data_IF_584480135596
#
_entry.id   IF_584480135596
#
_cell.length_a   1.000
_cell.length_b   1.000
_cell.length_c   1.000
_cell.angle_alpha   90.00
_cell.angle_beta   90.00
_cell.angle_gamma   90.00
#
_symmetry.space_group_name_H-M   'P 1'
#
loop_
_entity.id
_entity.type
_entity.pdbx_description
1 polymer ?
#
# COMPACT_ATOMS: atom_id res chain seq x y z
N UNK A 1 -66.83 35.29 -50.84
CA UNK A 1 -68.53 34.86 -50.18
C UNK A 1 -68.74 33.79 -49.80
N UNK A 2 -69.56 33.70 -48.41
CA UNK A 2 -69.77 32.50 -47.75
C UNK A 2 -68.69 31.39 -46.98
N UNK A 3 -69.30 32.05 -45.79
CA UNK A 3 -68.91 30.99 -44.31
C UNK A 3 -69.21 29.68 -44.34
N UNK A 4 -68.74 28.75 -43.21
CA UNK A 4 -69.12 27.72 -42.24
C UNK A 4 -69.95 27.14 -42.19
N UNK A 5 -70.18 25.86 -41.85
CA UNK A 5 -69.63 25.43 -40.12
C UNK A 5 -69.38 24.07 -40.28
N UNK A 6 -68.12 24.12 -38.81
CA UNK A 6 -68.32 23.77 -37.20
C UNK A 6 -68.77 22.71 -37.53
N UNK A 7 -68.27 21.26 -36.71
CA UNK A 7 -68.25 20.23 -35.73
C UNK A 7 -67.63 19.82 -34.65
N UNK A 8 -68.28 19.89 -33.75
CA UNK A 8 -67.95 20.10 -31.88
C UNK A 8 -67.63 18.93 -31.73
N UNK A 9 -66.16 18.85 -30.43
CA UNK A 9 -65.65 17.73 -30.09
C UNK A 9 -66.32 17.53 -28.84
N UNK A 10 -66.19 16.54 -27.75
CA UNK A 10 -66.20 16.16 -26.81
C UNK A 10 -65.91 15.03 -26.57
N UNK A 11 -64.97 14.60 -25.62
CA UNK A 11 -64.03 14.95 -24.77
C UNK A 11 -64.74 12.66 -24.05
N UNK A 12 -63.69 12.27 -23.60
CA UNK A 12 -63.04 11.80 -22.14
C UNK A 12 -61.58 11.66 -22.15
N UNK A 13 -60.79 11.81 -21.28
CA UNK A 13 -59.82 12.03 -20.35
C UNK A 13 -59.83 10.54 -19.50
N UNK A 14 -58.93 9.92 -18.67
CA UNK A 14 -57.78 9.81 -18.83
C UNK A 14 -57.46 8.08 -18.33
N UNK A 15 -55.85 7.85 -19.30
CA UNK A 15 -55.46 6.68 -18.49
C UNK A 15 -53.87 7.42 -17.94
N UNK A 16 -53.82 7.05 -16.73
CA UNK A 16 -52.95 7.73 -15.70
C UNK A 16 -51.25 6.50 -15.74
N UNK A 17 -50.40 6.69 -16.34
CA UNK A 17 -48.55 6.19 -15.86
C UNK A 17 -47.67 7.26 -15.68
N UNK A 18 -47.50 7.62 -14.60
CA UNK A 18 -46.50 8.28 -14.23
C UNK A 18 -45.67 7.27 -13.74
N UNK A 19 -44.41 7.20 -14.84
CA UNK A 19 -43.02 6.62 -14.49
C UNK A 19 -42.51 7.67 -13.77
N UNK A 20 -42.30 7.14 -12.53
CA UNK A 20 -41.87 7.15 -11.40
C UNK A 20 -40.08 7.38 -11.43
N UNK A 21 -39.45 8.22 -11.49
CA UNK A 21 -37.75 7.99 -11.57
C UNK A 21 -37.78 7.33 -11.05
N UNK A 22 -36.44 6.28 -10.79
CA UNK A 22 -35.38 5.99 -9.56
C UNK A 22 -34.17 6.51 -10.09
N UNK A 23 -33.66 7.60 -9.40
CA UNK A 23 -32.40 7.81 -9.12
C UNK A 23 -32.04 6.82 -8.19
N UNK A 24 -31.28 6.22 -8.59
CA UNK A 24 -30.03 5.35 -7.89
C UNK A 24 -28.93 6.05 -8.33
N UNK A 25 -28.68 6.98 -7.08
CA UNK A 25 -27.39 7.61 -6.70
C UNK A 25 -26.67 6.92 -6.30
N UNK A 26 -25.93 5.47 -6.83
CA UNK A 26 -25.21 4.69 -5.78
C UNK A 26 -24.01 5.67 -5.40
N UNK A 27 -24.50 6.66 -3.71
CA UNK A 27 -22.95 7.07 -3.32
C UNK A 27 -22.61 5.52 -2.45
N UNK A 28 -21.51 5.03 -3.00
CA UNK A 28 -21.18 4.19 -2.12
C UNK A 28 -19.91 5.47 -1.17
N UNK A 29 -20.59 5.43 -0.04
CA UNK A 29 -19.68 6.10 1.31
C UNK A 29 -18.69 4.69 1.48
N UNK A 30 -17.74 4.60 1.53
CA UNK A 30 -16.80 3.73 1.73
C UNK A 30 -17.04 3.92 3.19
N UNK A 31 -17.52 2.77 3.70
CA UNK A 31 -17.00 3.19 5.41
C UNK A 31 -15.46 2.89 5.76
N UNK A 32 -14.86 3.92 6.00
CA UNK A 32 -13.62 3.42 5.90
C UNK A 32 -13.41 3.19 7.63
N UNK A 33 -13.54 1.55 7.39
CA UNK A 33 -13.08 0.85 8.97
C UNK A 33 -12.35 1.53 9.81
N UNK A 34 -12.66 1.23 10.72
CA UNK A 34 -11.18 1.75 12.11
C UNK A 34 -10.29 1.58 12.07
N UNK A 35 -9.71 1.96 11.34
CA UNK A 35 -7.97 1.67 11.55
C UNK A 35 -7.30 2.16 12.47
N UNK A 36 -6.29 1.55 13.56
CA UNK A 36 -5.57 2.22 14.26
C UNK A 36 -4.20 2.29 13.90
N UNK A 37 -3.31 3.18 14.25
CA UNK A 37 -2.01 3.59 13.41
C UNK A 37 -1.19 3.16 14.82
N UNK A 38 -0.19 2.44 14.73
CA UNK A 38 0.50 1.38 15.01
C UNK A 38 1.79 2.29 15.02
N UNK A 39 2.82 2.35 15.96
CA UNK A 39 4.50 3.23 15.65
C UNK A 39 4.92 2.09 15.59
N UNK A 40 5.96 2.57 14.59
CA UNK A 40 7.07 1.71 14.39
C UNK A 40 8.57 2.81 14.31
N UNK A 41 9.55 1.57 14.16
CA UNK A 41 11.00 2.25 14.44
C UNK A 41 11.43 1.08 13.25
N UNK A 42 12.11 2.41 12.38
CA UNK A 42 13.64 2.18 11.42
C UNK A 42 14.82 1.55 12.40
N UNK A 43 14.77 0.55 12.12
CA UNK A 43 16.57 -0.30 12.66
C UNK A 43 17.69 -0.06 11.42
N UNK A 44 17.20 -0.41 10.42
CA UNK A 44 18.57 -0.17 9.21
C UNK A 44 18.04 -0.17 8.25
N UNK A 45 18.23 1.00 7.62
CA UNK A 45 17.81 1.27 5.98
C UNK A 45 19.10 1.30 5.11
N UNK A 46 19.14 0.52 4.06
CA UNK A 46 20.67 0.61 3.23
C UNK A 46 20.53 0.08 1.77
N UNK A 47 21.65 0.48 1.12
CA UNK A 47 21.41 0.69 -0.69
C UNK A 47 21.82 -1.10 -1.05
N UNK A 48 22.43 -1.72 -0.42
CA UNK A 48 23.03 -3.13 -0.55
C UNK A 48 22.62 -4.17 0.37
N UNK A 49 21.67 -4.78 0.06
CA UNK A 49 20.46 -6.20 0.76
C UNK A 49 21.60 -7.08 0.24
N UNK A 50 22.62 -7.25 -1.17
CA UNK A 50 22.44 -8.27 -1.49
C UNK A 50 21.60 -9.62 -2.45
N UNK A 51 20.25 -8.96 -2.41
CA UNK A 51 19.23 -9.67 -2.78
C UNK A 51 18.57 -8.49 -3.51
N UNK A 52 18.47 -9.32 -5.23
CA UNK A 52 18.00 -9.12 -5.95
C UNK A 52 16.58 -8.83 -6.50
N UNK A 53 16.14 -10.12 -5.75
CA UNK A 53 14.31 -9.92 -6.21
C UNK A 53 13.65 -9.45 -4.83
N UNK A 54 12.71 -7.97 -5.54
CA UNK A 54 11.74 -7.56 -4.52
C UNK A 54 10.84 -8.49 -3.60
N UNK A 55 11.30 -7.80 -2.48
CA UNK A 55 10.76 -8.81 -1.32
C UNK A 55 10.17 -8.43 -0.03
N UNK A 56 9.45 -8.74 -0.20
CA UNK A 56 8.78 -8.27 1.76
C UNK A 56 8.51 -9.40 2.70
N UNK A 57 9.35 -9.54 3.74
CA UNK A 57 9.07 -10.41 4.64
C UNK A 57 8.93 -10.20 6.16
N UNK A 58 8.29 -10.88 7.08
CA UNK A 58 7.95 -10.71 8.42
C UNK A 58 8.60 -11.39 8.81
N UNK A 59 9.56 -10.89 9.90
CA UNK A 59 10.32 -11.71 10.47
C UNK A 59 9.90 -11.55 11.97
N UNK A 60 9.59 -12.77 12.67
CA UNK A 60 9.00 -13.23 13.29
C UNK A 60 10.19 -14.05 14.59
N UNK A 61 11.18 -14.19 14.06
CA UNK A 61 12.42 -14.93 14.99
C UNK A 61 13.86 -14.14 14.20
N UNK A 62 14.61 -14.42 15.58
CA UNK A 62 16.13 -14.08 15.59
C UNK A 62 16.69 -15.81 14.41
N UNK A 63 16.52 -16.37 13.98
CA UNK A 63 17.26 -16.92 12.79
C UNK A 63 16.63 -16.54 11.70
N UNK A 64 15.76 -16.16 11.27
CA UNK A 64 15.09 -15.47 9.81
C UNK A 64 16.07 -14.20 10.27
N UNK A 65 16.16 -13.37 11.03
CA UNK A 65 16.98 -12.01 11.24
C UNK A 65 18.28 -12.62 10.92
N UNK A 66 18.54 -13.58 11.19
CA UNK A 66 20.21 -14.13 10.67
C UNK A 66 20.36 -14.12 10.07
N UNK A 67 19.58 -15.09 9.32
CA UNK A 67 19.88 -15.42 7.69
C UNK A 67 19.72 -14.04 6.99
N UNK A 68 18.79 -13.18 6.98
CA UNK A 68 18.89 -11.71 6.14
C UNK A 68 20.48 -11.31 6.49
N UNK A 69 20.39 -10.88 7.55
CA UNK A 69 21.60 -10.31 7.64
C UNK A 69 23.13 -11.22 7.33
N UNK A 70 22.74 -12.50 7.00
CA UNK A 70 24.02 -12.83 6.18
C UNK A 70 24.00 -12.57 5.23
N UNK A 71 22.76 -12.67 4.20
CA UNK A 71 23.11 -12.09 2.67
C UNK A 71 23.25 -10.45 2.40
N UNK A 72 22.89 -9.62 3.72
CA UNK A 72 23.36 -7.83 3.70
C UNK A 72 24.74 -8.50 3.60
N UNK A 73 25.27 -9.16 4.50
CA UNK A 73 27.29 -9.03 5.24
C UNK A 73 27.50 -9.77 4.30
N UNK A 74 26.95 -10.64 3.31
CA UNK A 74 28.25 -11.36 2.26
C UNK A 74 29.05 -11.07 1.67
N UNK A 75 29.05 -9.34 1.25
CA UNK A 75 30.32 -9.08 0.81
C UNK A 75 30.08 -7.60 0.94
N UNK A 76 30.13 -7.56 2.77
CA UNK A 76 30.97 -6.39 3.50
C UNK A 76 31.59 -7.04 4.44
N UNK A 77 33.11 -6.03 5.00
CA UNK A 77 34.07 -6.38 5.88
C UNK A 77 34.46 -4.87 6.32
N UNK A 78 34.14 -4.60 8.02
CA UNK A 78 33.89 -5.31 8.30
C UNK A 78 32.00 -5.39 8.66
N UNK A 79 31.33 -6.72 8.84
CA UNK A 79 30.02 -6.88 8.30
C UNK A 79 29.28 -5.65 9.01
N UNK A 80 27.71 -5.38 9.33
CA UNK A 80 27.06 -4.62 9.83
C UNK A 80 26.54 -5.62 11.14
N UNK A 81 26.45 -5.51 12.24
CA UNK A 81 26.21 -6.24 13.19
C UNK A 81 24.74 -6.51 13.14
N UNK A 82 24.44 -7.73 13.34
CA UNK A 82 23.03 -8.01 13.53
C UNK A 82 22.11 -7.24 15.12
N UNK A 83 21.33 -6.53 14.51
CA UNK A 83 20.19 -6.00 15.62
C UNK A 83 19.42 -6.77 16.57
N UNK A 84 19.45 -6.99 17.84
CA UNK A 84 18.69 -7.63 19.44
C UNK A 84 17.02 -6.97 18.91
N UNK A 85 16.15 -8.08 19.15
CA UNK A 85 14.90 -7.76 18.56
C UNK A 85 14.07 -8.79 19.63
N UNK A 86 12.99 -8.12 20.66
CA UNK A 86 12.72 -9.02 21.18
C UNK A 86 11.61 -9.62 20.83
N UNK A 87 11.55 -10.40 19.92
CA UNK A 87 10.51 -11.31 19.29
C UNK A 87 9.19 -11.32 20.03
N UNK A 88 9.51 -11.75 21.47
CA UNK A 88 8.23 -11.72 21.87
C UNK A 88 7.32 -10.64 22.06
N UNK A 89 7.89 -9.41 22.57
CA UNK A 89 6.90 -8.04 22.29
C UNK A 89 6.84 -7.30 20.83
N UNK A 90 7.78 -7.94 20.15
CA UNK A 90 8.17 -6.94 18.63
C UNK A 90 7.81 -7.87 17.43
N UNK A 91 7.53 -7.73 16.66
CA UNK A 91 7.31 -7.95 15.12
C UNK A 91 8.52 -7.57 14.14
N UNK A 92 9.13 -7.93 13.32
CA UNK A 92 9.84 -6.84 12.31
C UNK A 92 9.56 -7.31 10.97
N UNK A 93 9.99 -6.16 9.99
CA UNK A 93 9.58 -6.57 8.56
C UNK A 93 10.85 -5.69 7.97
N UNK A 94 11.16 -6.66 6.87
CA UNK A 94 12.28 -6.41 5.93
C UNK A 94 11.78 -6.36 4.74
N UNK A 95 11.21 -4.89 4.08
CA UNK A 95 11.60 -4.69 2.72
C UNK A 95 12.64 -4.65 1.67
N UNK A 96 12.27 -5.11 0.60
CA UNK A 96 13.89 -4.50 -0.46
C UNK A 96 13.04 -4.71 -1.73
N UNK A 97 13.87 -3.43 -2.41
CA UNK A 97 13.17 -2.83 -3.75
C UNK A 97 13.61 -3.54 -4.95
N UNK A 98 14.09 -5.12 -4.68
CA UNK A 98 15.25 -5.65 -6.08
C UNK A 98 16.06 -4.69 -6.01
N UNK A 99 16.91 -5.46 -7.07
CA UNK A 99 17.99 -4.66 -7.72
C UNK A 99 17.68 -3.71 -8.87
N UNK A 100 17.97 -1.96 -8.45
CA UNK A 100 17.71 -1.49 -9.30
C UNK A 100 19.59 -0.68 -10.26
N UNK A 101 19.21 -0.59 -11.55
CA UNK A 101 20.31 0.42 -12.36
C UNK A 101 20.72 1.58 -12.17
N UNK A 102 19.89 2.44 -10.99
CA UNK A 102 20.09 3.54 -10.97
C UNK A 102 19.86 4.07 -9.50
N UNK A 103 20.74 5.20 -9.18
CA UNK A 103 20.50 5.64 -7.80
C UNK A 103 19.04 6.61 -8.08
N UNK A 104 19.04 7.22 -6.95
CA UNK A 104 17.72 8.25 -6.25
C UNK A 104 16.84 7.49 -6.32
N UNK A 105 16.51 5.96 -5.72
CA UNK A 105 15.36 5.54 -5.58
C UNK A 105 15.64 5.27 -4.07
N UNK A 106 14.27 5.25 -3.65
CA UNK A 106 14.32 4.39 -1.94
C UNK A 106 12.89 3.55 -1.90
N UNK A 107 13.17 2.88 -0.71
CA UNK A 107 11.91 2.21 -0.20
C UNK A 107 11.88 3.07 1.49
N UNK A 108 10.68 2.17 1.74
CA UNK A 108 10.39 2.86 3.12
C UNK A 108 9.08 2.06 4.03
N UNK A 109 8.94 2.13 4.64
CA UNK A 109 7.40 2.02 5.81
C UNK A 109 6.83 3.45 5.81
N UNK A 110 5.83 3.51 5.62
CA UNK A 110 4.97 4.82 5.57
C UNK A 110 4.07 4.81 6.92
N UNK A 111 3.40 3.36 7.24
CA UNK A 111 2.07 3.08 8.23
C UNK A 111 2.43 2.06 8.65
N UNK A 112 2.28 1.54 9.60
CA UNK A 112 1.59 0.37 10.30
C UNK A 112 0.28 0.36 10.59
N UNK A 113 -0.81 -0.15 10.08
CA UNK A 113 -2.28 0.43 10.65
C UNK A 113 -2.94 -1.28 11.14
N UNK A 114 -3.63 -1.29 12.08
CA UNK A 114 -4.28 -2.32 12.67
C UNK A 114 -5.05 -2.03 12.15
N UNK A 115 -5.44 -3.20 11.34
CA UNK A 115 -7.30 -3.72 10.63
C UNK A 115 -8.07 -5.07 11.66
N UNK A 116 -8.73 -4.80 11.19
CA UNK A 116 -9.61 -5.89 11.93
C UNK A 116 -9.08 -7.02 11.73
N UNK A 117 -8.61 -7.53 10.42
CA UNK A 117 -8.07 -9.23 10.54
C UNK A 117 -6.72 -9.17 10.21
N UNK A 118 -6.43 -8.23 10.05
CA UNK A 118 -4.40 -8.23 9.35
C UNK A 118 -3.91 -6.48 10.15
N UNK A 119 -2.63 -6.65 10.25
CA UNK A 119 -1.62 -5.39 10.20
C UNK A 119 -1.06 -5.02 9.00
N UNK A 120 -1.65 -3.71 8.19
CA UNK A 120 -1.17 -3.39 7.12
C UNK A 120 0.25 -2.59 7.54
N UNK A 121 1.21 -2.89 6.71
CA UNK A 121 2.58 -2.12 6.18
C UNK A 121 2.50 -1.42 5.08
N UNK A 122 2.09 -0.27 5.61
CA UNK A 122 2.11 0.48 3.68
C UNK A 122 3.69 0.80 3.47
N UNK A 123 3.71 0.60 1.83
CA UNK A 123 5.28 0.96 1.63
C UNK A 123 5.19 1.78 0.94
N UNK A 124 6.22 2.58 1.08
CA UNK A 124 6.62 3.97 0.83
C UNK A 124 7.61 3.90 -0.34
N UNK A 125 8.35 4.99 -0.61
CA UNK A 125 9.50 5.33 -1.33
C UNK A 125 9.15 6.53 -2.78
N UNK A 126 10.60 6.79 -3.23
CA UNK A 126 10.07 7.06 -4.43
C UNK A 126 10.98 6.57 -5.60
N UNK A 127 10.59 6.88 -7.06
CA UNK A 127 11.74 6.45 -7.86
C UNK A 127 11.72 7.81 -9.04
N UNK A 128 13.44 7.59 -9.37
CA UNK A 128 13.35 8.72 -10.56
C UNK A 128 12.54 9.14 -11.83
N UNK A 129 11.77 10.61 -11.49
CA UNK A 129 10.65 9.95 -12.59
C UNK A 129 11.59 10.72 -14.43
N UNK A 130 10.97 10.34 -15.53
CA UNK A 130 11.61 10.81 -16.84
C UNK A 130 12.53 12.10 -16.57
N UNK A 131 13.50 12.26 -17.40
CA UNK A 131 14.35 13.40 -16.79
C UNK A 131 15.15 13.56 -15.67
N UNK A 132 15.09 13.01 -14.61
CA UNK A 132 15.91 13.21 -13.44
C UNK A 132 17.18 12.95 -13.62
N UNK A 133 18.10 13.71 -13.06
CA UNK A 133 19.15 13.81 -13.29
C UNK A 133 20.11 12.30 -12.06
N UNK A 134 20.34 11.41 -12.63
CA UNK A 134 20.66 9.97 -11.32
C UNK A 134 21.57 9.84 -11.90
N UNK A 135 22.14 8.80 -10.75
CA UNK A 135 23.74 7.68 -10.93
C UNK A 135 23.51 6.91 -11.63
N UNK A 136 24.32 6.35 -12.72
CA UNK A 136 24.65 5.08 -12.69
C UNK A 136 25.04 3.96 -11.53
N UNK A 137 24.22 3.43 -10.82
CA UNK A 137 24.70 2.58 -9.44
C UNK A 137 24.09 1.23 -9.43
N UNK A 138 24.15 0.41 -9.57
CA UNK A 138 23.64 -1.42 -8.92
C UNK A 138 23.07 -0.54 -7.22
N UNK A 139 22.07 -0.57 -6.86
CA UNK A 139 21.45 -0.87 -5.56
C UNK A 139 20.63 -2.36 -5.41
N UNK A 140 20.45 -2.45 -4.18
CA UNK A 140 19.43 -3.13 -3.89
C UNK A 140 19.23 -2.55 -2.35
N UNK A 141 18.02 -1.65 -2.71
CA UNK A 141 17.26 -1.01 -1.78
C UNK A 141 16.74 -2.01 -0.58
N UNK A 142 16.98 -1.85 0.66
CA UNK A 142 16.38 -2.13 1.46
C UNK A 142 15.78 -1.11 2.94
N UNK A 143 15.02 -1.44 3.70
CA UNK A 143 14.96 -0.90 4.88
C UNK A 143 14.27 -2.30 5.88
N UNK A 144 14.78 -2.14 6.76
CA UNK A 144 14.10 -3.00 8.71
C UNK A 144 13.49 -2.28 9.33
N UNK A 145 12.49 -2.22 9.60
CA UNK A 145 11.50 -2.16 10.69
C UNK A 145 10.91 -2.90 11.92
N UNK A 146 10.80 -2.13 12.86
CA UNK A 146 10.25 -2.95 13.89
C UNK A 146 8.93 -2.16 14.28
N UNK A 147 7.83 -3.11 15.38
CA UNK A 147 7.14 -3.05 15.71
C UNK A 147 5.93 -3.39 16.90
N UNK A 148 5.45 -3.11 17.73
CA UNK A 148 4.58 -3.73 18.99
C UNK A 148 4.29 -4.97 18.39
N UNK A 149 4.24 -6.29 18.73
CA UNK A 149 3.81 -7.48 18.50
C UNK A 149 1.88 -7.29 18.18
N UNK A 150 1.55 -8.24 16.56
CA UNK A 150 0.50 -7.64 17.13
C UNK A 150 -0.10 -9.73 16.78
N UNK A 151 -1.46 -10.12 17.23
CA UNK A 151 -1.69 -11.42 16.73
C UNK A 151 -2.62 -11.69 15.54
N UNK A 152 -1.97 -10.62 14.72
CA UNK A 152 -3.01 -10.74 13.35
C UNK A 152 -1.75 -10.85 12.33
N UNK A 153 -2.32 -11.65 10.94
CA UNK A 153 -1.71 -11.60 9.81
C UNK A 153 -0.75 -10.34 9.32
N UNK A 154 0.61 -10.18 9.33
CA UNK A 154 0.79 -9.31 8.78
C UNK A 154 0.71 -8.52 7.01
N UNK A 155 -0.08 -8.18 5.99
CA UNK A 155 0.19 -7.55 4.68
C UNK A 155 1.06 -6.77 4.28
N UNK A 156 1.48 -6.86 3.30
CA UNK A 156 2.11 -5.34 2.69
C UNK A 156 1.26 -4.79 1.49
N UNK A 157 1.22 -3.12 2.02
CA UNK A 157 0.15 -2.76 0.50
C UNK A 157 1.18 -1.62 0.32
N UNK A 158 1.16 -1.02 -1.12
CA UNK A 158 1.57 -0.53 -1.75
C UNK A 158 0.54 0.63 -1.74
N UNK A 159 0.22 2.25 -1.21
CA UNK A 159 -0.24 3.14 -1.19
C UNK A 159 -1.17 3.44 -2.69
N UNK A 160 -2.56 3.41 -2.96
CA UNK A 160 -2.55 3.43 -5.07
C UNK A 160 -1.95 4.73 -4.88
N UNK A 161 -1.70 5.21 -6.18
CA UNK A 161 -0.65 6.22 -6.72
C UNK A 161 -2.04 7.21 -7.27
#
# INVERSE_FOLDING_TARGET
MKMLPLKFYNIAIPLFLVFFGINSCGSSASAKAEQVEISFTEVLSGSHSNITEKKNIVISDQKELEKIFGKINSTRKPGIPIPEINFEEETAVFLNAGELSTGGSTISVTKVLKEKENVVVEIGGRSPKPGDFVTTVITQLFTLVKFKRQELPVVFRTPDQ
#
